data_IF_532716224349
#
_entry.id   IF_532716224349
#
_cell.length_a   1.000
_cell.length_b   1.000
_cell.length_c   1.000
_cell.angle_alpha   90.00
_cell.angle_beta   90.00
_cell.angle_gamma   90.00
#
_symmetry.space_group_name_H-M   'P 1'
#
loop_
_entity.id
_entity.type
_entity.pdbx_description
1 polymer ?
#
# COMPACT_ATOMS: atom_id res chain seq x y z
N UNK A 1 12.40 9.78 -6.09
CA UNK A 1 11.87 9.77 -4.59
C UNK A 1 11.68 8.24 -4.24
N UNK A 2 12.85 7.61 -3.73
CA UNK A 2 13.41 6.77 -3.69
C UNK A 2 12.71 6.10 -2.09
N UNK A 3 12.10 5.31 -2.00
CA UNK A 3 11.30 4.62 -0.51
C UNK A 3 12.65 3.70 -0.31
N UNK A 4 13.07 3.81 1.05
CA UNK A 4 14.05 2.45 1.87
C UNK A 4 14.04 1.29 0.42
N UNK A 5 15.10 0.61 0.22
CA UNK A 5 15.49 -0.49 -0.08
C UNK A 5 14.45 -1.76 0.49
N UNK A 6 14.19 -2.71 -0.06
CA UNK A 6 13.89 -3.76 0.47
C UNK A 6 14.22 -4.90 0.08
N UNK A 7 15.48 -5.29 0.39
CA UNK A 7 16.19 -6.77 -0.64
C UNK A 7 15.79 -7.92 -0.32
N UNK A 8 15.22 -8.15 0.94
CA UNK A 8 14.32 -9.05 1.07
C UNK A 8 13.05 -9.33 0.19
N UNK A 9 12.10 -8.54 -0.07
CA UNK A 9 11.05 -8.26 -0.79
C UNK A 9 11.75 -8.24 -2.40
N UNK A 10 12.65 -7.45 -2.35
CA UNK A 10 13.60 -7.58 -4.12
C UNK A 10 13.62 -9.22 -4.45
N UNK A 11 14.30 -9.66 -3.43
CA UNK A 11 14.81 -11.15 -3.68
C UNK A 11 13.69 -12.13 -3.83
N UNK A 12 12.41 -11.98 -3.18
CA UNK A 12 11.85 -12.68 -3.16
C UNK A 12 10.60 -12.64 -4.91
N UNK A 13 10.60 -11.29 -4.76
CA UNK A 13 9.72 -11.25 -6.45
C UNK A 13 10.42 -11.33 -7.51
N UNK A 14 11.76 -11.87 -7.35
CA UNK A 14 13.18 -12.44 -8.54
C UNK A 14 12.99 -13.44 -8.60
N UNK A 15 12.96 -14.10 -7.36
CA UNK A 15 12.97 -15.50 -7.18
C UNK A 15 11.96 -16.33 -7.95
N UNK A 16 10.31 -15.76 -7.51
CA UNK A 16 9.30 -15.71 -8.26
C UNK A 16 9.22 -15.79 -9.57
N UNK A 17 10.03 -14.57 -10.03
CA UNK A 17 10.52 -14.45 -11.81
C UNK A 17 10.84 -15.77 -12.64
N UNK A 18 12.14 -15.69 -11.97
CA UNK A 18 13.41 -16.58 -12.33
C UNK A 18 12.77 -18.35 -12.13
N UNK A 19 11.97 -18.50 -11.27
CA UNK A 19 11.13 -19.83 -11.04
C UNK A 19 12.35 -20.37 -10.08
N UNK A 20 13.28 -19.86 -9.16
CA UNK A 20 14.11 -20.33 -8.46
C UNK A 20 13.76 -20.47 -6.95
N UNK A 21 12.26 -20.23 -6.79
CA UNK A 21 11.67 -20.28 -5.67
C UNK A 21 10.49 -21.88 -6.02
N UNK A 22 11.23 -22.39 -5.36
CA UNK A 22 10.58 -24.04 -5.23
C UNK A 22 10.83 -24.75 -6.89
N UNK A 23 10.05 -25.80 -6.16
CA UNK A 23 9.93 -26.80 -7.83
C UNK A 23 8.64 -26.31 -8.67
N UNK A 24 8.18 -25.15 -8.72
CA UNK A 24 6.89 -24.85 -9.37
C UNK A 24 7.00 -24.11 -10.38
N UNK A 25 8.50 -24.05 -11.08
CA UNK A 25 8.43 -22.71 -12.22
C UNK A 25 8.05 -21.39 -12.26
N UNK A 26 8.68 -20.54 -13.05
CA UNK A 26 8.33 -19.22 -13.07
C UNK A 26 7.06 -19.08 -12.47
N UNK A 27 6.65 -18.13 -12.02
CA UNK A 27 5.57 -17.48 -11.11
C UNK A 27 4.96 -15.70 -11.26
N UNK A 28 4.02 -15.39 -11.77
CA UNK A 28 3.76 -14.10 -11.49
C UNK A 28 3.59 -13.48 -10.52
N UNK A 29 4.31 -12.82 -9.99
CA UNK A 29 4.02 -11.87 -8.60
C UNK A 29 3.32 -10.68 -8.51
N UNK A 30 2.23 -10.93 -8.05
CA UNK A 30 1.25 -9.86 -7.56
C UNK A 30 1.60 -8.80 -5.96
N UNK A 31 2.00 -8.15 -6.04
CA UNK A 31 2.40 -7.21 -5.00
C UNK A 31 1.24 -5.89 -4.61
N UNK A 32 0.73 -6.82 -3.31
CA UNK A 32 -0.36 -5.85 -2.69
C UNK A 32 0.18 -4.89 -1.65
N UNK A 33 -0.79 -4.24 -1.63
CA UNK A 33 -0.28 -3.14 -0.22
C UNK A 33 -1.36 -1.36 -0.21
N UNK A 34 -1.14 -1.17 0.83
CA UNK A 34 -2.17 0.29 0.61
C UNK A 34 -1.57 1.20 0.01
N UNK A 35 -1.65 2.66 0.11
CA UNK A 35 -1.11 3.69 -0.35
C UNK A 35 -0.21 3.87 0.65
N UNK A 36 0.95 4.35 -0.47
CA UNK A 36 2.32 4.58 0.68
C UNK A 36 3.16 3.91 0.65
N UNK A 37 2.89 2.42 0.24
CA UNK A 37 3.60 0.62 0.55
C UNK A 37 5.00 0.78 0.10
N UNK A 38 5.06 1.63 -1.14
CA UNK A 38 6.76 1.82 -1.72
C UNK A 38 6.50 0.37 -2.91
N UNK A 39 4.99 -0.06 -3.56
CA UNK A 39 5.43 -1.14 -4.88
C UNK A 39 5.66 -0.31 -6.06
N UNK A 40 5.56 1.17 -6.22
CA UNK A 40 5.87 1.79 -7.30
C UNK A 40 7.64 1.88 -7.53
N UNK A 41 8.20 2.58 -6.31
CA UNK A 41 9.50 2.20 -5.79
C UNK A 41 10.20 1.10 -5.74
N UNK A 42 9.78 -0.49 -5.32
CA UNK A 42 9.82 -1.40 -5.51
C UNK A 42 9.97 -1.86 -7.33
N UNK A 43 8.54 -1.48 -7.89
CA UNK A 43 9.17 -2.03 -9.53
C UNK A 43 10.19 -1.16 -9.94
N UNK A 44 10.11 0.40 -9.63
CA UNK A 44 11.47 1.11 -10.18
C UNK A 44 12.54 0.05 -10.44
N UNK A 45 13.02 0.33 -8.85
CA UNK A 45 13.92 -0.95 -8.79
C UNK A 45 14.19 -2.35 -9.51
N UNK A 46 13.72 -2.80 -9.42
CA UNK A 46 13.18 -4.12 -10.34
C UNK A 46 13.63 -3.93 -11.49
N UNK A 47 13.48 -2.96 -12.33
CA UNK A 47 13.27 -2.28 -13.83
C UNK A 47 15.12 -2.24 -13.61
N UNK A 48 15.32 -1.64 -12.63
CA UNK A 48 16.85 -1.38 -13.02
C UNK A 48 18.00 -2.10 -12.46
N UNK A 49 17.32 -3.31 -11.13
CA UNK A 49 17.91 -4.78 -11.67
C UNK A 49 18.34 -5.78 -12.46
N UNK A 50 16.87 -5.60 -13.37
CA UNK A 50 16.69 -6.84 -14.46
C UNK A 50 17.34 -5.85 -15.65
N UNK A 51 17.54 -4.66 -15.95
CA UNK A 51 18.23 -4.02 -16.71
C UNK A 51 16.78 -3.31 -17.39
N UNK A 52 17.07 -2.08 -17.82
CA UNK A 52 16.31 -0.52 -18.37
C UNK A 52 16.16 -1.61 -20.30
N UNK A 53 16.83 -1.85 -20.43
CA UNK A 53 16.62 -3.12 -21.75
C UNK A 53 15.44 -4.16 -21.98
N UNK A 54 15.81 -5.46 -20.71
CA UNK A 54 15.02 -6.39 -20.70
C UNK A 54 13.96 -6.18 -20.09
N UNK A 55 13.52 -4.86 -19.48
CA UNK A 55 12.09 -4.24 -18.33
C UNK A 55 11.86 -3.04 -18.97
N UNK A 56 10.47 -3.27 -18.98
CA UNK A 56 9.25 -2.19 -18.98
C UNK A 56 8.66 -2.38 -17.91
N UNK A 57 8.51 -0.99 -17.51
CA UNK A 57 7.42 -0.52 -16.27
C UNK A 57 6.62 0.40 -16.82
N UNK A 58 5.08 0.23 -16.66
CA UNK A 58 4.04 0.66 -16.89
C UNK A 58 3.32 1.17 -15.63
N UNK A 59 2.87 2.45 -16.03
CA UNK A 59 1.80 3.14 -15.12
C UNK A 59 0.59 3.02 -15.45
N UNK A 60 -0.09 1.98 -15.38
CA UNK A 60 -1.41 1.74 -16.25
C UNK A 60 -2.46 2.93 -15.27
N UNK A 61 -2.49 2.86 -14.30
CA UNK A 61 -3.48 4.23 -13.36
C UNK A 61 -2.81 5.87 -14.41
N UNK A 62 -1.59 5.74 -14.94
CA UNK A 62 -1.78 7.22 -15.81
C UNK A 62 -1.94 7.07 -17.35
N UNK A 63 -1.71 5.77 -18.12
CA UNK A 63 -2.25 5.77 -19.34
C UNK A 63 -3.38 5.10 -19.62
N UNK A 64 -4.20 4.34 -18.82
CA UNK A 64 -4.89 3.56 -18.81
C UNK A 64 -6.72 4.38 -19.55
N UNK A 65 -6.53 5.40 -20.05
CA UNK A 65 -7.71 6.27 -20.47
C UNK A 65 -8.45 5.91 -21.24
N UNK A 66 -8.23 5.22 -22.90
CA UNK A 66 -8.86 4.16 -23.61
C UNK A 66 -8.10 3.31 -24.04
N UNK A 67 -8.44 2.35 -24.90
CA UNK A 67 -7.77 0.90 -25.11
C UNK A 67 -6.44 1.36 -25.99
N UNK A 68 -7.14 2.47 -26.87
CA UNK A 68 -5.97 2.97 -27.98
C UNK A 68 -5.06 3.99 -27.73
N UNK A 69 -5.15 4.58 -26.67
CA UNK A 69 -4.27 5.09 -25.90
C UNK A 69 -3.55 4.43 -25.12
N UNK A 70 -4.06 3.57 -24.41
CA UNK A 70 -3.04 2.25 -23.72
C UNK A 70 -2.08 1.80 -24.58
N UNK A 71 -2.57 0.99 -25.42
CA UNK A 71 -1.82 0.32 -26.93
C UNK A 71 -0.96 1.36 -27.59
N UNK A 72 -0.92 2.70 -27.73
CA UNK A 72 -0.20 3.69 -28.55
C UNK A 72 0.86 4.07 -27.53
N UNK A 73 0.57 3.96 -25.91
CA UNK A 73 1.54 4.66 -24.64
C UNK A 73 2.45 3.00 -24.87
N UNK A 74 2.00 2.10 -24.55
CA UNK A 74 2.28 0.79 -24.40
C UNK A 74 3.83 0.97 -25.22
N UNK A 75 3.06 0.84 -26.69
CA UNK A 75 4.44 0.51 -27.66
C UNK A 75 5.56 1.59 -27.64
N UNK A 76 4.74 3.10 -27.53
CA UNK A 76 5.84 3.83 -27.94
C UNK A 76 6.89 4.13 -26.49
N UNK A 77 6.70 4.08 -25.26
CA UNK A 77 7.17 4.02 -24.19
C UNK A 77 8.40 2.37 -23.97
N UNK A 78 8.06 1.48 -25.36
CA UNK A 78 8.97 0.52 -25.52
C UNK A 78 10.03 0.62 -25.23
N UNK A 79 10.53 -0.33 -24.64
CA UNK A 79 12.42 -0.42 -24.93
C UNK A 79 12.50 -1.10 -25.98
N UNK A 80 11.51 -2.56 -26.03
CA UNK A 80 11.73 -3.87 -27.16
C UNK A 80 11.65 -3.24 -28.67
N UNK A 81 12.44 -4.11 -29.28
CA UNK A 81 12.50 -3.57 -31.04
C UNK A 81 10.97 -3.49 -31.38
N UNK A 82 11.06 -2.81 -32.66
CA UNK A 82 9.65 -2.49 -33.17
C UNK A 82 9.27 -3.91 -33.65
N UNK A 83 8.20 -4.69 -33.32
CA UNK A 83 7.45 -5.28 -34.23
C UNK A 83 5.65 -5.13 -34.69
N UNK A 84 6.17 -5.99 -35.63
CA UNK A 84 4.88 -5.43 -36.54
C UNK A 84 3.53 -6.46 -35.85
N UNK A 85 2.98 -5.77 -34.84
CA UNK A 85 1.92 -6.07 -33.77
C UNK A 85 0.71 -5.57 -34.69
N UNK A 86 0.08 -6.77 -35.03
CA UNK A 86 -1.67 -6.64 -35.50
C UNK A 86 -2.23 -5.39 -36.05
N UNK A 87 -1.03 -5.04 -36.87
CA UNK A 87 -1.89 -3.74 -37.97
C UNK A 87 -2.36 -4.76 -39.24
N UNK A 88 -4.03 -5.13 -38.69
CA UNK A 88 -4.85 -5.11 -39.96
C UNK A 88 -4.67 -3.98 -40.67
N UNK A 89 -4.68 -3.98 -41.52
CA UNK A 89 -4.49 -2.69 -42.83
C UNK A 89 -5.61 -2.38 -43.12
N UNK A 90 -6.13 -1.13 -42.57
CA UNK A 90 -7.14 -0.31 -43.32
C UNK A 90 -8.70 -0.20 -42.40
N UNK A 91 -8.55 -0.53 -41.13
CA UNK A 91 -9.58 -0.08 -40.13
C UNK A 91 -9.25 0.88 -39.03
N UNK A 92 -9.78 2.05 -38.98
CA UNK A 92 -9.52 2.44 -37.08
C UNK A 92 -9.61 1.38 -36.07
N UNK A 93 -9.23 0.88 -35.45
CA UNK A 93 -9.15 -0.64 -34.55
C UNK A 93 -10.49 -0.11 -33.58
N UNK A 94 -11.50 -0.70 -32.96
CA UNK A 94 -12.68 -0.12 -32.26
C UNK A 94 -11.47 -0.80 -30.70
N UNK A 95 -12.44 -0.29 -29.73
CA UNK A 95 -11.69 -0.37 -28.51
C UNK A 95 -11.61 -2.09 -27.98
N UNK A 96 -12.28 -2.53 -28.54
CA UNK A 96 -11.99 -4.23 -28.27
C UNK A 96 -10.42 -4.76 -28.93
N UNK A 97 -10.66 -4.04 -30.57
CA UNK A 97 -9.27 -4.39 -31.28
C UNK A 97 -7.79 -3.95 -30.68
N UNK A 98 -8.20 -2.81 -30.18
CA UNK A 98 -6.79 -1.85 -29.27
C UNK A 98 -6.98 -2.32 -27.63
N UNK A 99 -7.48 -3.05 -27.17
CA UNK A 99 -7.01 -3.96 -26.26
C UNK A 99 -6.39 -5.51 -26.52
N UNK A 100 -6.87 -6.18 -27.47
CA UNK A 100 -6.87 -7.07 -28.08
C UNK A 100 -5.04 -7.26 -28.82
N UNK A 101 -4.67 -6.23 -29.15
CA UNK A 101 -3.50 -5.73 -30.02
C UNK A 101 -2.73 -5.27 -28.68
N UNK A 102 -3.12 -4.97 -27.65
CA UNK A 102 -2.13 -4.75 -26.34
C UNK A 102 -1.94 -6.12 -25.86
N UNK A 103 -2.95 -7.07 -25.84
CA UNK A 103 -2.18 -8.38 -24.93
C UNK A 103 -1.50 -8.78 -25.98
N UNK A 104 -1.89 -9.20 -27.31
CA UNK A 104 -0.81 -9.12 -28.16
C UNK A 104 0.82 -8.98 -28.25
N UNK A 105 0.86 -7.57 -27.90
CA UNK A 105 2.06 -7.02 -27.84
C UNK A 105 2.81 -7.39 -26.24
N UNK A 106 1.91 -7.23 -25.30
CA UNK A 106 2.28 -8.03 -23.87
C UNK A 106 3.01 -9.72 -23.92
N UNK A 107 1.96 -10.61 -25.24
CA UNK A 107 2.47 -11.90 -25.26
C UNK A 107 3.77 -12.06 -26.02
N UNK A 108 4.09 -11.23 -26.66
CA UNK A 108 4.99 -11.34 -27.80
C UNK A 108 5.99 -10.36 -27.93
N UNK A 109 6.13 -9.80 -27.82
CA UNK A 109 7.31 -8.71 -26.84
C UNK A 109 8.42 -9.66 -27.01
N UNK A 110 9.81 -9.18 -27.32
CA UNK A 110 11.02 -9.23 -26.64
C UNK A 110 11.82 -8.82 -26.60
N UNK A 111 13.25 -8.53 -25.76
CA UNK A 111 14.27 -8.04 -25.66
C UNK A 111 14.99 -8.24 -26.94
N UNK A 112 16.02 -7.14 -27.02
CA UNK A 112 16.57 -7.26 -28.14
C UNK A 112 17.52 -8.47 -28.54
N UNK A 113 17.92 -9.13 -27.32
CA UNK A 113 18.59 -10.32 -26.96
C UNK A 113 17.53 -11.98 -27.76
N UNK A 114 16.09 -11.41 -27.83
CA UNK A 114 15.53 -12.33 -28.51
C UNK A 114 14.72 -13.15 -27.22
N UNK A 115 14.93 -12.38 -26.14
CA UNK A 115 15.02 -13.23 -24.94
C UNK A 115 13.23 -12.78 -24.17
N UNK A 116 12.92 -13.29 -23.68
CA UNK A 116 11.71 -12.74 -22.85
C UNK A 116 11.71 -11.64 -21.46
N UNK A 117 10.68 -10.69 -22.75
CA UNK A 117 10.51 -9.29 -22.36
C UNK A 117 9.72 -9.13 -20.63
N UNK A 118 9.72 -8.51 -19.82
CA UNK A 118 10.04 -8.10 -17.95
C UNK A 118 8.47 -6.99 -18.53
N UNK A 119 8.11 -7.43 -17.83
CA UNK A 119 6.88 -6.00 -17.50
C UNK A 119 6.32 -5.82 -16.12
N UNK A 120 6.12 -4.73 -15.82
CA UNK A 120 6.18 -4.43 -14.53
C UNK A 120 4.62 -3.58 -14.84
N UNK A 121 3.95 -4.19 -14.67
CA UNK A 121 2.55 -3.40 -14.71
C UNK A 121 2.25 -2.69 -12.83
N UNK A 122 2.29 -1.31 -13.12
CA UNK A 122 1.66 -0.80 -11.76
C UNK A 122 0.11 -0.22 -11.53
N UNK A 123 -0.28 -0.42 -10.69
CA UNK A 123 -1.89 -0.41 -10.36
C UNK A 123 -2.65 -0.70 -11.89
N UNK A 124 -2.04 -2.12 -12.13
CA UNK A 124 -3.19 -3.30 -12.92
C UNK A 124 -4.70 -3.16 -13.31
N UNK A 125 -5.20 -3.37 -11.89
CA UNK A 125 -6.73 -3.27 -11.90
C UNK A 125 -7.34 -1.96 -11.94
N UNK A 126 -6.43 -0.42 -12.70
CA UNK A 126 -7.27 0.21 -12.89
C UNK A 126 -7.37 -0.14 -14.51
N UNK A 127 -7.27 -0.82 -14.96
CA UNK A 127 -7.85 -1.09 -16.34
C UNK A 127 -9.28 -1.77 -16.47
N UNK A 128 -9.87 -1.64 -15.26
CA UNK A 128 -11.14 -2.06 -14.88
C UNK A 128 -11.96 -0.79 -15.55
N UNK A 129 -11.10 0.48 -15.82
CA UNK A 129 -11.82 1.23 -16.60
C UNK A 129 -12.37 1.13 -18.20
N UNK A 130 -12.15 0.13 -18.38
CA UNK A 130 -12.26 -0.40 -19.62
C UNK A 130 -13.51 -1.46 -19.74
N UNK A 131 -14.11 -1.06 -18.91
CA UNK A 131 -15.24 -2.18 -18.73
C UNK A 131 -16.19 -1.66 -19.04
N UNK A 132 -16.58 -0.01 -19.40
CA UNK A 132 -17.63 0.86 -20.09
C UNK A 132 -17.49 0.82 -21.27
N UNK A 133 -16.72 0.26 -21.83
CA UNK A 133 -16.42 0.41 -23.61
C UNK A 133 -16.87 -1.20 -24.21
N UNK A 134 -17.85 -0.84 -24.98
CA UNK A 134 -17.70 -2.01 -26.08
C UNK A 134 -17.27 -3.07 -26.24
N UNK A 135 -17.95 -4.57 -25.34
CA UNK A 135 -16.58 -5.90 -25.79
C UNK A 135 -15.65 -5.77 -24.37
N UNK A 136 -15.35 -4.85 -23.56
CA UNK A 136 -14.10 -5.21 -22.97
C UNK A 136 -15.23 -5.22 -21.10
N UNK A 137 -16.32 -5.80 -20.90
CA UNK A 137 -16.83 -6.22 -19.64
C UNK A 137 -16.28 -7.25 -18.81
N UNK A 138 -15.05 -8.14 -19.06
CA UNK A 138 -14.01 -9.09 -18.85
C UNK A 138 -12.51 -8.47 -18.58
N UNK A 139 -12.57 -7.41 -19.21
CA UNK A 139 -11.16 -7.20 -19.45
C UNK A 139 -9.85 -7.18 -18.57
N UNK A 140 -10.66 -7.70 -17.01
CA UNK A 140 -9.34 -7.90 -16.27
C UNK A 140 -8.98 -9.07 -16.05
N UNK A 141 -10.34 -10.13 -16.34
CA UNK A 141 -10.48 -11.42 -16.81
C UNK A 141 -9.39 -12.37 -17.93
N UNK A 142 -9.97 -11.12 -18.98
CA UNK A 142 -9.17 -11.61 -20.23
C UNK A 142 -7.55 -11.19 -20.06
N UNK A 143 -7.43 -9.91 -19.58
CA UNK A 143 -5.26 -9.91 -18.87
C UNK A 143 -5.33 -11.08 -18.21
N UNK A 144 -5.65 -11.62 -17.26
CA UNK A 144 -4.99 -12.59 -16.37
C UNK A 144 -5.20 -13.71 -17.11
N UNK A 145 -5.64 -14.26 -18.21
CA UNK A 145 -5.61 -14.95 -18.94
C UNK A 145 -4.93 -15.12 -19.71
N UNK A 146 -4.34 -13.97 -20.65
CA UNK A 146 -3.73 -13.79 -21.58
C UNK A 146 -1.87 -13.58 -21.02
N UNK A 147 -2.00 -13.23 -19.90
CA UNK A 147 -0.94 -13.49 -18.36
C UNK A 147 -0.04 -14.76 -18.59
N UNK A 148 -1.05 -15.39 -17.92
CA UNK A 148 -0.75 -16.64 -17.66
C UNK A 148 -0.10 -17.59 -18.64
N UNK A 149 -0.88 -17.68 -20.28
CA UNK A 149 -0.02 -18.35 -21.01
C UNK A 149 1.21 -17.84 -21.83
N UNK A 150 1.58 -16.44 -21.54
CA UNK A 150 2.42 -15.81 -22.18
C UNK A 150 4.12 -16.23 -21.93
N UNK A 151 4.49 -16.40 -22.86
CA UNK A 151 6.33 -16.64 -22.60
C UNK A 151 6.96 -15.29 -21.93
N UNK A 152 6.25 -14.52 -21.92
CA UNK A 152 6.87 -12.85 -21.22
C UNK A 152 6.72 -13.35 -19.77
N UNK A 153 7.81 -12.61 -18.84
CA UNK A 153 7.56 -12.08 -17.74
C UNK A 153 6.68 -11.01 -16.94
N UNK A 154 5.98 -10.97 -16.17
CA UNK A 154 5.01 -10.25 -15.58
C UNK A 154 5.35 -9.96 -13.93
N UNK A 155 5.56 -8.51 -13.76
CA UNK A 155 5.15 -8.45 -11.95
C UNK A 155 4.19 -6.88 -12.15
N UNK A 156 3.13 -7.84 -11.65
CA UNK A 156 1.92 -6.93 -11.17
C UNK A 156 1.49 -6.19 -9.51
N UNK A 157 1.36 -4.80 -9.71
CA UNK A 157 0.94 -4.60 -8.24
C UNK A 157 -0.87 -3.60 -8.29
N UNK A 158 -1.06 -3.60 -6.96
CA UNK A 158 -2.13 -3.27 -6.55
C UNK A 158 -1.86 -2.20 -5.58
N UNK A 159 -3.13 -1.62 -4.84
CA UNK A 159 -3.29 -0.73 -3.91
C UNK A 159 -4.70 -1.71 -3.08
N UNK A 160 -5.66 -1.77 -4.58
CA UNK A 160 -6.58 -2.37 -4.06
C UNK A 160 -6.73 -4.14 -3.87
N UNK A 161 -6.12 -4.65 -2.62
CA UNK A 161 -6.08 -5.75 -1.73
C UNK A 161 -7.66 -6.67 -1.83
N UNK A 162 -8.56 -5.75 -1.55
CA UNK A 162 -9.75 -6.78 -1.47
C UNK A 162 -10.23 -7.55 -2.88
N UNK A 163 -9.86 -6.50 -3.74
CA UNK A 163 -10.28 -6.43 -5.24
C UNK A 163 -9.55 -7.83 -5.64
N UNK A 164 -7.91 -7.87 -5.43
CA UNK A 164 -6.97 -8.22 -6.46
C UNK A 164 -7.40 -9.48 -5.90
N UNK A 165 -7.67 -10.32 -4.44
CA UNK A 165 -8.01 -11.34 -3.96
C UNK A 165 -9.09 -12.30 -4.36
N UNK A 166 -9.87 -10.94 -4.61
CA UNK A 166 -11.31 -11.57 -6.00
C UNK A 166 -11.17 -12.09 -6.66
N UNK A 167 -10.53 -11.53 -7.61
CA UNK A 167 -10.15 -11.50 -8.85
C UNK A 167 -9.47 -12.61 -9.02
N UNK A 168 -8.00 -12.91 -8.27
CA UNK A 168 -6.99 -14.26 -8.44
C UNK A 168 -7.67 -15.14 -7.58
N UNK A 169 -8.53 -15.79 -7.17
CA UNK A 169 -9.26 -16.63 -5.85
C UNK A 169 -9.32 -17.74 -7.14
N UNK A 170 -10.23 -17.74 -7.95
CA UNK A 170 -9.76 -18.92 -9.31
C UNK A 170 -9.04 -18.26 -10.59
N UNK A 171 -7.84 -17.51 -10.40
CA UNK A 171 -6.73 -17.44 -11.22
C UNK A 171 -6.11 -18.46 -11.26
N UNK A 172 -5.91 -18.78 -12.78
CA UNK A 172 -4.38 -19.81 -13.15
C UNK A 172 -3.38 -19.74 -11.93
N UNK A 173 -2.59 -20.74 -11.71
CA UNK A 173 -1.60 -21.15 -11.26
C UNK A 173 -0.46 -20.26 -10.51
N UNK A 174 -0.10 -20.02 -11.70
CA UNK A 174 1.14 -19.21 -11.76
C UNK A 174 1.26 -17.54 -10.92
N UNK A 175 0.29 -17.24 -10.65
CA UNK A 175 0.08 -16.24 -9.80
C UNK A 175 -0.17 -16.25 -8.18
N UNK A 176 1.42 -15.68 -8.12
CA UNK A 176 1.99 -15.88 -6.33
C UNK A 176 1.39 -14.26 -6.20
N UNK A 177 0.50 -14.17 -4.94
CA UNK A 177 0.05 -12.68 -4.02
C UNK A 177 1.39 -12.32 -3.01
N UNK A 178 1.83 -11.59 -2.96
CA UNK A 178 2.68 -10.65 -2.18
C UNK A 178 2.43 -9.72 -1.39
N UNK A 179 2.00 -9.51 -0.46
CA UNK A 179 1.94 -8.85 0.86
C UNK A 179 3.28 -7.66 1.12
N UNK A 180 3.07 -6.89 0.49
CA UNK A 180 3.72 -5.66 0.73
C UNK A 180 3.93 -5.39 2.28
N UNK A 181 4.77 -6.02 3.33
CA UNK A 181 4.57 -5.45 4.54
C UNK A 181 5.04 -3.98 5.05
N UNK A 182 4.56 -3.88 6.17
CA UNK A 182 4.76 -2.71 7.09
C UNK A 182 6.49 -2.78 6.67
N UNK A 183 7.01 -1.77 6.91
CA UNK A 183 8.69 -1.60 7.27
C UNK A 183 8.56 -1.76 9.34
N UNK A 184 9.81 -2.79 8.81
CA UNK A 184 9.99 -3.17 10.66
C UNK A 184 11.11 -1.79 11.04
N UNK A 185 11.11 -1.52 12.67
CA UNK A 185 12.06 -0.65 12.86
C UNK A 185 13.69 -0.56 12.52
N UNK A 186 13.81 -2.42 12.45
CA UNK A 186 15.01 -2.15 11.67
C UNK A 186 15.45 -1.84 9.97
N UNK A 187 14.18 -2.00 9.60
CA UNK A 187 14.30 -1.99 7.92
C UNK A 187 14.64 0.38 7.93
N UNK A 188 13.69 0.62 8.77
CA UNK A 188 13.78 1.90 9.42
C UNK A 188 14.98 3.06 9.64
N UNK A 189 15.76 1.94 10.64
CA UNK A 189 16.93 1.91 11.30
C UNK A 189 17.65 2.42 10.05
N UNK A 190 17.76 1.39 9.49
CA UNK A 190 18.97 1.30 8.37
C UNK A 190 18.50 2.31 7.33
N UNK A 191 17.66 3.18 7.47
CA UNK A 191 17.56 4.63 6.20
C UNK A 191 17.88 5.61 7.22
N UNK A 192 17.81 5.55 8.32
CA UNK A 192 18.32 7.05 8.83
C UNK A 192 19.81 6.97 9.12
N UNK A 193 19.98 8.46 9.18
CA UNK A 193 21.79 9.00 8.55
C UNK A 193 22.54 8.26 9.73
N UNK A 194 23.10 7.29 9.73
CA UNK A 194 24.63 7.41 10.64
C UNK A 194 25.29 8.41 10.70
N UNK A 195 25.32 8.42 12.59
CA UNK A 195 26.75 9.10 12.73
C UNK A 195 28.24 9.17 12.03
N UNK A 196 28.22 8.67 10.46
CA UNK A 196 29.32 8.30 10.29
C UNK A 196 30.08 9.89 9.35
N UNK A 197 30.22 10.50 10.46
CA UNK A 197 31.28 11.71 10.44
C UNK A 197 32.53 10.93 10.86
N UNK A 198 33.57 10.78 10.18
CA UNK A 198 35.13 10.87 10.25
C UNK A 198 35.12 11.95 11.00
N UNK A 199 35.03 11.83 12.25
CA UNK A 199 36.01 12.50 13.36
C UNK A 199 36.40 12.15 14.25
N UNK A 200 37.40 12.01 14.30
CA UNK A 200 38.18 10.95 15.28
C UNK A 200 37.65 11.70 16.78
N UNK A 201 36.80 11.30 17.88
CA UNK A 201 37.25 11.38 19.20
C UNK A 201 36.06 10.74 19.71
N UNK A 202 36.37 9.72 21.11
CA UNK A 202 35.02 9.62 22.14
C UNK A 202 34.61 8.29 21.72
N UNK A 203 34.83 7.02 21.96
CA UNK A 203 33.89 5.66 21.59
C UNK A 203 33.00 5.65 22.91
N UNK A 204 33.11 6.79 23.79
CA UNK A 204 32.02 6.38 24.48
C UNK A 204 30.50 6.88 23.86
N UNK A 205 30.61 7.66 22.59
CA UNK A 205 29.02 8.30 22.36
C UNK A 205 28.37 7.60 21.40
N UNK A 206 29.36 6.21 20.64
CA UNK A 206 28.37 5.73 19.72
C UNK A 206 27.48 4.74 19.97
N UNK A 207 27.61 3.91 20.90
CA UNK A 207 27.00 3.33 21.61
C UNK A 207 25.20 3.97 22.51
N UNK A 208 25.56 5.25 23.09
CA UNK A 208 24.62 6.06 22.96
C UNK A 208 23.78 6.63 21.62
N UNK A 209 24.46 7.32 20.96
CA UNK A 209 24.04 7.36 19.44
C UNK A 209 23.25 6.02 18.76
N UNK A 210 23.86 5.03 19.05
CA UNK A 210 23.29 3.56 18.27
C UNK A 210 21.67 3.10 19.12
N UNK A 211 21.47 3.51 20.43
CA UNK A 211 20.91 3.43 20.95
C UNK A 211 19.48 4.85 20.37
N UNK A 212 19.81 6.08 20.74
CA UNK A 212 18.78 7.10 20.04
C UNK A 212 18.09 6.76 18.67
N UNK A 213 19.10 6.46 17.85
CA UNK A 213 19.21 5.84 16.40
C UNK A 213 18.04 4.73 16.28
N UNK A 214 18.36 3.54 17.76
CA UNK A 214 17.04 2.58 17.46
C UNK A 214 16.33 3.26 18.04
N UNK A 215 15.67 4.02 19.06
CA UNK A 215 14.34 4.46 19.89
C UNK A 215 14.02 5.46 18.56
N UNK A 216 14.52 6.04 18.30
CA UNK A 216 13.83 7.25 16.53
C UNK A 216 13.18 6.26 15.86
N UNK A 217 13.88 5.06 15.08
CA UNK A 217 13.39 4.09 14.36
C UNK A 217 12.26 3.26 14.87
N UNK A 218 12.00 2.96 16.34
CA UNK A 218 10.47 2.44 17.13
C UNK A 218 9.72 3.18 16.97
N UNK A 219 10.29 4.57 17.53
CA UNK A 219 8.84 5.59 17.29
C UNK A 219 8.15 6.18 15.89
N UNK A 220 9.71 6.04 14.92
CA UNK A 220 8.67 6.55 13.76
C UNK A 220 7.97 5.38 13.09
N UNK A 221 8.38 3.87 13.39
CA UNK A 221 7.75 2.78 12.89
C UNK A 221 6.46 2.55 13.63
N UNK A 222 6.24 3.10 14.96
CA UNK A 222 4.90 3.23 15.44
C UNK A 222 4.18 3.98 15.11
N UNK A 223 4.41 5.60 14.73
CA UNK A 223 3.64 6.74 14.37
C UNK A 223 3.37 6.52 12.77
N UNK A 224 4.14 5.85 11.77
CA UNK A 224 3.87 5.90 10.42
C UNK A 224 2.88 4.29 10.52
N UNK A 225 2.82 3.52 11.56
CA UNK A 225 2.43 2.20 10.85
C UNK A 225 3.54 1.57 10.13
N UNK A 226 4.93 1.80 10.10
CA UNK A 226 5.73 1.00 8.99
C UNK A 226 5.26 1.07 7.86
N UNK A 227 4.55 2.24 7.68
CA UNK A 227 4.26 2.41 5.96
C UNK A 227 5.42 3.61 5.53
N UNK A 228 6.17 3.02 4.51
CA UNK A 228 7.39 3.24 4.00
C UNK A 228 7.39 4.88 3.56
N UNK A 229 6.28 5.45 2.76
CA UNK A 229 5.88 6.82 2.53
C UNK A 229 6.03 7.46 3.72
N UNK A 230 5.03 7.22 5.11
CA UNK A 230 4.80 7.99 6.20
C UNK A 230 6.44 8.12 6.98
N UNK A 231 7.08 6.94 7.19
CA UNK A 231 8.45 6.53 7.88
C UNK A 231 9.57 7.88 7.20
N UNK A 232 9.20 7.43 5.95
CA UNK A 232 10.06 8.56 5.47
C UNK A 232 9.80 9.72 5.68
N UNK A 233 8.40 10.49 5.77
CA UNK A 233 8.14 11.89 5.82
C UNK A 233 8.00 12.63 7.29
N UNK A 234 7.99 11.27 7.88
CA UNK A 234 8.21 11.85 9.32
C UNK A 234 9.73 11.68 10.11
N UNK A 235 10.49 11.21 9.39
CA UNK A 235 11.89 10.91 9.66
C UNK A 235 13.02 11.83 9.06
N UNK A 236 12.47 12.21 7.83
CA UNK A 236 13.26 13.26 7.28
C UNK A 236 12.37 15.01 7.66
N UNK A 237 11.38 14.96 8.20
CA UNK A 237 11.05 16.17 8.65
C UNK A 237 11.61 16.20 9.97
N UNK A 238 11.68 15.26 10.73
CA UNK A 238 12.12 15.00 12.32
C UNK A 238 13.53 15.45 12.19
N UNK A 239 14.58 14.95 11.85
CA UNK A 239 16.14 15.44 11.41
C UNK A 239 15.86 16.50 10.74
N UNK A 240 15.28 17.15 10.19
CA UNK A 240 15.42 18.77 9.85
C UNK A 240 14.70 19.43 10.66
N UNK A 241 13.98 18.99 11.53
CA UNK A 241 13.53 20.33 12.63
C UNK A 241 13.98 20.15 13.78
N UNK A 242 15.07 19.37 13.47
CA UNK A 242 15.64 18.80 15.04
C UNK A 242 16.80 20.05 15.66
N UNK A 243 16.64 20.35 17.02
CA UNK A 243 17.51 21.44 17.82
C UNK A 243 18.18 21.15 18.49
N UNK A 244 19.03 21.34 19.38
CA UNK A 244 19.81 21.22 20.37
C UNK A 244 18.88 19.64 21.19
N UNK A 245 17.64 19.49 21.32
CA UNK A 245 17.25 18.12 22.01
C UNK A 245 16.91 17.15 21.05
N UNK A 246 17.36 17.22 19.65
CA UNK A 246 17.83 16.06 18.83
C UNK A 246 16.72 16.12 17.75
N UNK A 247 16.04 14.94 17.13
CA UNK A 247 14.79 15.06 16.19
C UNK A 247 13.70 14.77 16.98
N UNK A 248 12.72 15.21 16.87
CA UNK A 248 11.09 15.07 17.35
C UNK A 248 10.00 14.44 16.30
N UNK A 249 10.11 13.27 16.08
CA UNK A 249 9.23 12.70 15.30
C UNK A 249 7.77 12.76 15.58
N UNK A 250 7.42 13.44 16.40
CA UNK A 250 5.94 13.68 17.26
C UNK A 250 5.41 15.42 16.50
N UNK A 251 6.66 16.27 16.46
CA UNK A 251 5.93 17.61 16.41
C UNK A 251 6.37 17.12 14.71
N UNK A 252 7.36 16.62 14.12
CA UNK A 252 7.50 16.30 12.75
C UNK A 252 6.11 15.73 12.01
N UNK A 253 5.18 14.59 12.63
CA UNK A 253 4.03 14.59 12.37
C UNK A 253 3.03 15.21 12.36
N UNK A 254 2.80 16.46 13.58
CA UNK A 254 1.99 17.45 13.80
C UNK A 254 2.38 18.14 12.56
N UNK A 255 3.78 18.88 12.32
CA UNK A 255 3.96 19.29 11.33
C UNK A 255 3.40 18.77 9.50
N UNK A 256 3.08 17.28 9.42
CA UNK A 256 3.55 17.10 8.53
C UNK A 256 1.82 17.04 8.38
N UNK A 257 0.69 16.90 9.42
CA UNK A 257 -0.40 16.78 9.38
C UNK A 257 -1.43 18.16 9.43
N UNK A 258 -0.64 18.86 9.63
CA UNK A 258 -1.10 20.38 10.01
C UNK A 258 -1.40 21.09 8.38
N UNK A 259 -2.82 22.17 8.38
CA UNK A 259 -3.02 22.65 7.34
C UNK A 259 -1.81 22.69 6.25
N UNK A 260 -2.12 22.27 5.30
CA UNK A 260 -0.78 22.33 3.61
C UNK A 260 0.07 21.16 4.23
N UNK A 261 0.37 20.59 5.15
CA UNK A 261 1.20 19.56 4.99
C UNK A 261 1.04 18.75 4.49
N UNK A 262 2.30 17.92 4.37
CA UNK A 262 2.87 16.94 2.81
C UNK A 262 1.85 15.82 2.91
N UNK A 263 1.43 15.16 4.62
CA UNK A 263 0.98 14.20 4.69
C UNK A 263 -0.49 14.65 4.94
N UNK A 264 -1.16 15.54 5.22
CA UNK A 264 -2.49 16.23 4.78
C UNK A 264 -3.05 16.40 3.00
N UNK A 265 -1.63 16.48 2.30
CA UNK A 265 -2.25 16.50 1.11
C UNK A 265 -2.24 15.27 0.18
N UNK A 266 -1.04 14.61 1.17
CA UNK A 266 -1.10 12.33 0.57
C UNK A 266 -2.23 11.62 1.07
N UNK A 267 -3.15 12.07 1.84
CA UNK A 267 -3.70 11.79 2.34
C UNK A 267 -5.09 12.02 2.05
N UNK A 268 -5.30 12.94 1.33
CA UNK A 268 -6.08 13.94 1.12
C UNK A 268 -6.37 13.18 -0.47
N UNK A 269 -5.61 13.17 -1.07
CA UNK A 269 -5.16 12.38 -2.67
C UNK A 269 -5.86 10.93 -2.42
N UNK A 270 -5.33 10.23 -1.68
CA UNK A 270 -5.56 8.97 -1.48
C UNK A 270 -7.18 8.86 -1.28
N UNK A 271 -7.72 9.46 0.05
CA UNK A 271 -9.36 9.55 0.49
C UNK A 271 -9.90 9.56 -1.01
N UNK A 272 -9.94 10.74 -1.34
CA UNK A 272 -10.93 11.23 -2.58
C UNK A 272 -10.34 10.69 -3.80
N UNK A 273 -9.14 10.23 -4.31
CA UNK A 273 -9.40 9.25 -5.15
C UNK A 273 -9.98 7.80 -5.04
N UNK A 274 -9.61 7.18 -3.95
CA UNK A 274 -10.81 5.79 -3.30
C UNK A 274 -12.21 6.07 -3.49
N UNK A 275 -12.25 6.78 -2.91
CA UNK A 275 -13.95 7.75 -2.76
C UNK A 275 -14.60 7.41 -4.08
N UNK A 276 -14.04 8.37 -5.24
CA UNK A 276 -13.87 8.53 -6.55
C UNK A 276 -14.08 6.89 -7.21
N UNK A 277 -13.34 5.89 -6.92
CA UNK A 277 -13.25 4.38 -7.40
C UNK A 277 -14.39 3.97 -6.49
N UNK A 278 -15.41 4.11 -5.53
CA UNK A 278 -16.08 3.18 -5.25
C UNK A 278 -18.05 4.02 -5.49
N UNK A 279 -18.86 3.22 -5.44
CA UNK A 279 -20.14 4.13 -5.30
C UNK A 279 -20.62 4.50 -4.47
N UNK A 280 -21.90 5.26 -3.91
CA UNK A 280 -22.46 5.66 -3.07
C UNK A 280 -21.50 7.16 -2.68
N UNK A 281 -20.54 7.74 -2.83
CA UNK A 281 -19.65 9.10 -2.22
C UNK A 281 -19.91 9.27 -1.07
N UNK A 282 -21.08 10.48 -0.76
CA UNK A 282 -21.61 10.45 0.41
C UNK A 282 -21.88 9.83 1.48
N UNK A 283 -22.67 8.39 1.38
CA UNK A 283 -22.61 7.46 2.18
C UNK A 283 -21.83 6.89 2.96
N UNK A 284 -20.14 6.72 1.72
CA UNK A 284 -19.36 6.62 2.14
C UNK A 284 -18.80 6.96 3.36
N UNK A 285 -18.54 8.73 2.53
CA UNK A 285 -18.12 9.75 3.26
C UNK A 285 -18.45 9.54 4.62
N UNK A 286 -19.66 9.40 5.46
CA UNK A 286 -20.85 9.24 6.11
C UNK A 286 -19.71 8.46 7.12
N UNK A 287 -19.77 7.03 6.83
CA UNK A 287 -19.50 5.66 7.09
C UNK A 287 -17.63 6.31 7.81
N UNK A 288 -17.01 6.87 7.06
CA UNK A 288 -15.56 6.83 7.34
C UNK A 288 -15.81 8.04 8.77
N UNK A 289 -16.65 9.05 8.09
CA UNK A 289 -16.59 10.15 9.73
C UNK A 289 -17.15 9.54 10.97
N UNK A 290 -17.80 8.07 10.95
CA UNK A 290 -18.25 7.82 12.38
C UNK A 290 -16.87 7.07 12.87
N UNK A 291 -16.71 6.07 11.43
CA UNK A 291 -15.09 5.50 12.50
C UNK A 291 -14.37 6.12 12.18
N UNK A 292 -14.39 7.09 12.10
CA UNK A 292 -13.01 8.06 12.19
C UNK A 292 -12.70 8.50 13.73
N UNK A 293 -14.44 8.84 14.77
CA UNK A 293 -14.73 8.99 15.97
C UNK A 293 -14.20 7.74 16.87
N UNK A 294 -15.05 6.52 16.55
CA UNK A 294 -14.65 5.53 17.24
C UNK A 294 -14.60 4.20 16.20
N UNK A 295 -13.48 3.55 16.37
CA UNK A 295 -13.40 2.16 15.57
C UNK A 295 -12.86 1.02 16.59
N UNK A 296 -13.08 -0.37 16.69
CA UNK A 296 -13.67 -0.76 15.61
C UNK A 296 -15.03 -1.04 15.78
N UNK A 297 -15.87 -0.66 15.10
CA UNK A 297 -17.52 -1.02 15.05
C UNK A 297 -18.03 -2.09 14.42
N UNK A 298 -19.04 -2.55 14.33
CA UNK A 298 -20.00 -3.64 14.19
C UNK A 298 -21.00 -2.67 12.67
N UNK A 299 -21.05 -3.57 11.57
CA UNK A 299 -22.37 -3.36 11.16
C UNK A 299 -23.28 -2.80 11.67
N UNK A 300 -24.18 -3.42 12.68
CA UNK A 300 -25.34 -2.89 13.08
C UNK A 300 -25.01 -1.19 14.05
N UNK A 301 -23.68 -1.33 15.23
CA UNK A 301 -23.17 0.17 15.62
C UNK A 301 -23.13 0.99 13.85
N UNK A 302 -22.69 0.99 12.81
CA UNK A 302 -22.28 1.74 12.06
C UNK A 302 -23.82 2.03 12.02
N UNK A 303 -24.80 1.18 11.26
CA UNK A 303 -26.45 1.52 10.82
C UNK A 303 -27.35 2.24 12.15
N UNK A 304 -26.62 2.06 13.20
CA UNK A 304 -27.49 3.01 14.01
C UNK A 304 -27.12 4.30 14.13
N UNK A 305 -25.70 4.71 13.85
CA UNK A 305 -25.50 5.96 13.56
C UNK A 305 -25.96 6.71 12.45
N UNK A 306 -26.23 6.14 11.32
CA UNK A 306 -25.96 6.56 10.03
C UNK A 306 -28.15 6.85 9.90
N UNK A 307 -28.22 5.81 10.81
CA UNK A 307 -29.93 5.66 10.76
C UNK A 307 -30.35 5.43 9.66
N UNK A 308 -29.45 3.87 9.29
CA UNK A 308 -29.90 3.98 7.84
C UNK A 308 -30.11 1.84 8.04
N UNK A 309 -30.48 1.26 7.63
CA UNK A 309 -30.86 -0.05 7.39
C UNK A 309 -29.91 -1.06 7.70
N UNK A 310 -29.43 -2.22 8.22
CA UNK A 310 -27.97 -3.30 8.43
C UNK A 310 -27.72 -3.53 6.83
N UNK A 311 -29.14 -3.72 6.16
CA UNK A 311 -28.47 -4.13 4.23
C UNK A 311 -27.99 -3.24 3.86
N UNK A 312 -28.76 -1.68 3.85
CA UNK A 312 -27.85 -0.15 2.44
C UNK A 312 -26.69 -0.57 3.28
N UNK A 313 -26.14 -0.60 4.69
CA UNK A 313 -24.81 -0.22 5.39
C UNK A 313 -23.93 -1.24 5.08
N UNK A 314 -24.07 -2.45 4.81
CA UNK A 314 -23.27 -4.06 4.09
C UNK A 314 -22.99 -3.69 2.73
N UNK A 315 -23.84 -2.92 2.17
CA UNK A 315 -23.22 -2.74 0.50
C UNK A 315 -22.43 -1.81 0.86
N UNK A 316 -22.46 -1.00 1.47
CA UNK A 316 -21.57 0.36 1.68
C UNK A 316 -20.14 0.48 2.06
N UNK A 317 -20.44 -0.78 3.46
CA UNK A 317 -19.24 -1.51 3.81
C UNK A 317 -18.33 -2.18 2.90
N UNK A 318 -18.84 -2.84 2.25
CA UNK A 318 -18.52 -3.59 1.21
C UNK A 318 -17.57 -2.71 -0.22
N UNK A 319 -18.54 -1.84 -0.69
CA UNK A 319 -17.37 -0.79 -1.37
C UNK A 319 -16.64 0.21 -0.77
N UNK A 320 -16.28 0.00 0.36
CA UNK A 320 -15.23 0.93 1.29
C UNK A 320 -14.44 -0.42 1.50
N UNK A 321 -14.44 -1.78 2.12
CA UNK A 321 -13.58 -2.54 1.95
C UNK A 321 -12.81 -3.06 0.23
N UNK A 322 -13.45 -2.72 -0.68
CA UNK A 322 -13.47 -2.84 -2.39
C UNK A 322 -12.14 -1.98 -2.70
N UNK A 323 -12.06 -0.56 -1.86
CA UNK A 323 -11.21 0.65 -2.55
C UNK A 323 -9.90 0.34 -1.25
N UNK A 324 -10.18 -0.52 -0.01
CA UNK A 324 -8.81 -0.68 1.02
C UNK A 324 -9.10 0.67 1.65
N UNK A 325 -10.37 1.22 2.07
CA UNK A 325 -10.35 2.47 2.86
C UNK A 325 -10.70 1.95 4.17
N UNK A 326 -11.22 0.35 4.56
CA UNK A 326 -11.75 0.11 5.72
C UNK A 326 -11.20 -1.42 5.11
N UNK A 327 -10.93 -2.31 6.82
CA UNK A 327 -10.87 -3.12 7.17
C UNK A 327 -12.03 -4.25 7.48
N UNK A 328 -12.06 -5.13 7.27
CA UNK A 328 -13.33 -6.01 8.36
C UNK A 328 -12.37 -7.32 9.34
N UNK A 329 -12.31 -7.40 10.55
CA UNK A 329 -11.66 -7.84 11.19
C UNK A 329 -13.14 -8.60 12.54
N UNK A 330 -12.84 -9.60 12.59
CA UNK A 330 -14.24 -10.57 13.38
C UNK A 330 -15.47 -9.59 13.39
N UNK A 331 -15.50 -9.33 12.28
CA UNK A 331 -17.33 -8.63 11.59
C UNK A 331 -17.23 -7.14 12.58
N UNK A 332 -16.03 -6.77 12.47
CA UNK A 332 -15.52 -5.10 13.25
C UNK A 332 -14.89 -4.28 12.17
N UNK A 333 -15.64 -3.53 11.38
CA UNK A 333 -14.83 -2.28 11.04
C UNK A 333 -13.70 -1.83 11.29
N UNK A 334 -12.86 -0.97 10.53
CA UNK A 334 -11.96 0.23 11.22
C UNK A 334 -11.14 0.50 9.73
N UNK A 335 -10.77 1.77 9.78
CA UNK A 335 -9.52 2.07 8.92
C UNK A 335 -8.75 0.49 8.46
N UNK A 336 -8.57 0.85 7.09
CA UNK A 336 -7.02 -0.10 6.66
C UNK A 336 -6.01 0.97 6.92
N UNK A 337 -6.04 2.31 7.14
CA UNK A 337 -4.45 3.36 7.17
C UNK A 337 -5.03 4.08 8.62
N UNK A 338 -4.60 3.86 9.70
CA UNK A 338 -4.45 4.43 11.14
C UNK A 338 -4.71 5.98 10.91
N UNK A 339 -3.46 6.51 10.11
CA UNK A 339 -2.92 8.09 9.89
C UNK A 339 -3.93 8.47 8.93
N UNK A 340 -4.27 8.05 8.13
CA UNK A 340 -5.23 8.42 7.60
C UNK A 340 -6.87 9.19 8.28
N UNK A 341 -7.48 7.88 9.14
CA UNK A 341 -8.23 7.93 10.41
C UNK A 341 -8.10 9.07 11.16
N UNK A 342 -6.93 9.43 11.70
CA UNK A 342 -6.45 10.91 12.29
C UNK A 342 -6.47 11.74 10.94
N UNK A 343 -6.31 11.71 10.10
CA UNK A 343 -6.49 12.91 9.22
C UNK A 343 -8.08 13.27 8.71
N UNK A 344 -8.77 12.34 8.54
CA UNK A 344 -10.34 12.39 8.70
C UNK A 344 -10.85 13.35 9.82
N UNK A 345 -10.31 12.46 10.86
CA UNK A 345 -10.32 13.09 12.37
C UNK A 345 -10.21 14.99 12.49
N UNK A 346 -9.25 15.22 11.39
CA UNK A 346 -8.39 16.56 11.88
C UNK A 346 -9.38 17.51 10.27
N UNK A 347 -9.42 16.90 9.30
CA UNK A 347 -9.65 17.84 7.81
C UNK A 347 -10.94 17.42 7.33
N UNK A 348 -12.04 16.51 7.57
CA UNK A 348 -12.89 16.23 7.22
C UNK A 348 -13.79 16.92 8.12
N UNK A 349 -14.02 18.40 8.63
CA UNK A 349 -14.77 19.46 9.52
C UNK A 349 -15.39 20.56 8.09
N UNK A 350 -15.56 21.61 8.79
CA UNK A 350 -16.08 22.51 8.07
C UNK A 350 -15.06 23.76 8.26
N UNK A 351 -13.93 23.80 9.22
CA UNK A 351 -12.63 24.55 8.99
C UNK A 351 -11.36 23.44 9.97
N UNK A 352 -10.54 24.44 8.88
CA UNK A 352 -9.09 23.76 9.21
C UNK A 352 -9.30 23.55 10.73
N UNK A 353 -8.16 22.48 11.22
CA UNK A 353 -7.90 21.86 12.52
C UNK A 353 -6.75 23.30 12.94
N UNK A 354 -7.05 23.80 14.18
CA UNK A 354 -6.08 24.04 14.88
C UNK A 354 -5.04 23.36 15.50
N UNK A 355 -3.65 24.22 16.00
CA UNK A 355 -2.76 23.54 16.53
C UNK A 355 -2.97 22.78 17.55
N UNK A 356 -3.72 23.55 18.67
CA UNK A 356 -4.22 22.76 19.84
C UNK A 356 -4.95 21.11 19.65
N UNK A 357 -5.76 21.18 18.15
CA UNK A 357 -6.90 20.06 17.72
C UNK A 357 -6.03 18.74 17.30
N UNK A 358 -4.76 19.70 16.62
CA UNK A 358 -3.84 18.55 16.11
C UNK A 358 -2.88 17.63 17.61
N UNK A 359 -2.42 18.48 17.81
CA UNK A 359 -1.48 18.33 19.19
C UNK A 359 -2.74 17.15 20.19
N UNK A 360 -4.14 17.37 20.43
CA UNK A 360 -4.91 16.49 21.12
C UNK A 360 -5.36 15.38 20.24
N UNK A 361 -5.46 15.43 18.79
CA UNK A 361 -5.62 14.15 18.06
C UNK A 361 -4.53 12.92 17.98
N UNK A 362 -3.04 13.86 17.75
CA UNK A 362 -2.28 13.16 18.10
C UNK A 362 -1.56 12.39 19.16
N UNK A 363 -2.53 13.32 20.64
CA UNK A 363 -1.83 12.63 21.63
C UNK A 363 -2.70 11.52 22.08
N UNK A 364 -4.05 11.43 21.17
CA UNK A 364 -4.42 10.33 21.56
C UNK A 364 -4.44 8.82 20.76
N UNK A 365 -3.64 9.39 19.71
CA UNK A 365 -3.45 8.47 18.53
C UNK A 365 -1.88 7.97 19.07
N UNK A 366 -0.98 8.70 19.57
CA UNK A 366 0.49 8.11 20.20
C UNK A 366 -0.26 7.32 21.85
N UNK A 367 -1.31 7.60 22.27
CA UNK A 367 -1.72 6.70 23.55
C UNK A 367 -2.00 5.39 23.19
N UNK A 368 -3.01 5.09 22.44
CA UNK A 368 -3.05 3.73 21.58
C UNK A 368 -2.12 3.43 20.79
N UNK A 369 -0.80 3.50 20.54
CA UNK A 369 0.23 3.01 19.74
C UNK A 369 1.41 3.02 20.33
N UNK A 370 1.99 3.29 21.24
CA UNK A 370 3.19 3.60 22.47
C UNK A 370 2.71 2.57 23.41
N UNK A 371 3.64 1.51 23.56
CA UNK A 371 3.59 1.33 24.27
C UNK A 371 4.19 2.48 25.48
N UNK A 372 2.42 2.25 26.89
CA UNK A 372 2.82 2.92 28.26
C UNK A 372 4.28 2.39 28.61
N UNK A 373 5.28 3.41 28.43
CA UNK A 373 5.93 2.77 29.53
C UNK A 373 5.78 2.54 30.95
N UNK A 374 6.09 1.00 31.59
CA UNK A 374 4.89 0.62 32.63
C UNK A 374 5.66 1.69 33.90
N UNK A 375 5.12 2.56 33.97
CA UNK A 375 5.61 3.53 35.44
C UNK A 375 6.40 2.81 36.20
N UNK A 376 7.80 3.10 36.24
CA UNK A 376 8.61 2.70 37.22
C UNK A 376 8.29 2.23 38.85
N UNK A 377 7.54 2.31 39.10
CA UNK A 377 7.25 1.94 40.41
C UNK A 377 6.28 0.55 40.67
N UNK A 378 6.79 -0.28 40.29
CA UNK A 378 6.14 -1.32 40.65
C UNK A 378 7.52 -2.49 40.63
N UNK A 379 8.95 -2.16 41.11
CA UNK A 379 9.60 -2.85 41.29
C UNK A 379 9.83 -2.62 43.42
N UNK A 380 8.62 -3.09 43.95
CA UNK A 380 8.47 -2.81 45.30
C UNK A 380 6.69 -3.61 45.87
N UNK A 381 7.02 -4.74 46.22
CA UNK A 381 5.91 -5.38 46.87
C UNK A 381 5.43 -6.64 46.42
N UNK A 382 5.31 -7.69 46.52
CA UNK A 382 4.19 -8.69 46.60
C UNK A 382 4.39 -9.84 45.52
N UNK A 383 4.74 -10.81 46.07
CA UNK A 383 3.62 -12.03 44.73
C UNK A 383 2.16 -12.33 45.11
N UNK A 384 2.08 -12.55 43.73
CA UNK A 384 0.44 -12.59 43.78
C UNK A 384 0.14 -14.13 44.03
N UNK A 385 -0.92 -14.54 44.83
CA UNK A 385 -1.23 -15.91 45.41
C UNK A 385 -1.90 -16.34 44.21
N UNK A 386 -1.30 -17.80 43.66
CA UNK A 386 -1.67 -18.61 42.75
C UNK A 386 -3.73 -18.70 42.92
N UNK A 387 -4.10 -18.47 41.53
CA UNK A 387 -5.63 -19.13 41.61
C UNK A 387 -5.50 -20.34 40.40
N UNK A 388 -6.31 -21.16 40.81
CA UNK A 388 -6.05 -22.86 40.38
C UNK A 388 -7.08 -22.49 39.37
N UNK A 389 -6.74 -22.68 37.86
CA UNK A 389 -7.52 -23.49 36.93
C UNK A 389 -8.80 -24.05 37.24
N UNK A 390 -10.28 -23.68 37.08
CA UNK A 390 -10.94 -24.65 36.82
C UNK A 390 -11.67 -24.58 35.42
N UNK A 391 -11.57 -25.54 34.52
CA UNK A 391 -12.20 -25.77 33.32
C UNK A 391 -13.18 -26.61 33.07
N UNK A 392 -14.73 -26.24 33.47
CA UNK A 392 -15.68 -26.62 33.72
C UNK A 392 -15.83 -27.47 31.75
N UNK A 393 -15.63 -28.84 32.12
CA UNK A 393 -16.81 -29.55 30.76
C UNK A 393 -18.33 -28.83 31.22
N UNK A 394 -18.91 -28.65 29.65
CA UNK A 394 -20.25 -28.75 29.59
C UNK A 394 -20.23 -29.63 28.56
N UNK A 395 -20.90 -31.01 28.70
CA UNK A 395 -21.50 -31.98 28.03
C UNK A 395 -23.21 -31.70 28.01
N UNK A 396 -23.99 -31.65 26.66
CA UNK A 396 -24.72 -31.44 26.07
C UNK A 396 -25.15 -32.63 25.81
N UNK A 397 -26.18 -33.64 25.92
CA UNK A 397 -26.87 -34.76 24.97
C UNK A 397 -27.49 -34.32 23.68
#
# INVERSE_FOLDING_TARGET
MMIPERPSLERRVLAALDGSAGNAGPRIPVILGGCGSGRTSLLLRLRDLIGRTQAQYVDVERIATTPERFLRSLRDASPFPAHPYGAAAGAEPGARDAFDAALAFLDSARAASGAPATFLLDEFLELRTFESFPGLRSVLRDLIGALSTSGNRFVLTTRYAARAHRLLRDAPAPFEIIHAAPLSAAEIRATLPGAHGEEHGIRGNEEEQDRERDELARLVQALSDGRPSYARAIAETAVSMASRGGPDPVGALAALLAPGGQLTQACRYGYELRLHRARGYGALKAILEVLSEEEPLTLTEIAQRLRRTPGSTKDYLSWLEDVDLIVSRMKRYSFADPVLRVWVRLHCRPAPPTEEEIARELHSYMQARLPLAEPALALAGGQPPEREKSWGIIEID
#
